data_IF_671600400300
#
_entry.id   IF_671600400300
#
_cell.length_a   1.000
_cell.length_b   1.000
_cell.length_c   1.000
_cell.angle_alpha   90.00
_cell.angle_beta   90.00
_cell.angle_gamma   90.00
#
_symmetry.space_group_name_H-M   'P 1'
#
loop_
_entity.id
_entity.type
_entity.pdbx_description
1 polymer ?
#
# COMPACT_ATOMS: atom_id res chain seq x y z
N UNK A 1 14.13 -6.23 -16.07
CA UNK A 1 13.47 -6.70 -14.77
C UNK A 1 12.18 -6.93 -14.72
N UNK A 2 11.93 -7.67 -13.87
CA UNK A 2 10.52 -8.57 -14.29
C UNK A 2 9.08 -7.74 -13.52
N UNK A 3 8.28 -7.47 -14.10
CA UNK A 3 6.94 -6.52 -13.81
C UNK A 3 6.81 -6.74 -12.12
N UNK A 4 7.12 -7.43 -11.21
CA UNK A 4 6.93 -7.66 -10.34
C UNK A 4 8.04 -7.25 -9.04
N UNK A 5 9.15 -7.40 -10.15
CA UNK A 5 10.69 -6.87 -9.24
C UNK A 5 10.40 -5.11 -8.77
N UNK A 6 9.60 -4.56 -10.19
CA UNK A 6 9.77 -3.18 -10.19
C UNK A 6 8.23 -2.64 -9.29
N UNK A 7 7.26 -3.42 -8.98
CA UNK A 7 6.20 -3.32 -7.60
C UNK A 7 7.41 -3.02 -6.46
N UNK A 8 8.10 -4.27 -6.36
CA UNK A 8 8.98 -4.26 -5.47
C UNK A 8 9.98 -3.18 -4.44
N UNK A 9 10.83 -2.85 -5.86
CA UNK A 9 11.44 -1.88 -5.95
C UNK A 9 10.55 -0.34 -5.06
N UNK A 10 9.71 -0.11 -5.59
CA UNK A 10 9.10 1.12 -6.07
C UNK A 10 8.26 1.22 -3.88
N UNK A 11 8.06 -0.06 -3.94
CA UNK A 11 7.30 -0.31 -2.69
C UNK A 11 8.42 0.19 -0.95
N UNK A 12 9.62 -0.70 -1.58
CA UNK A 12 10.88 -0.69 -0.66
C UNK A 12 11.39 0.66 -0.53
N UNK A 13 11.69 1.49 -1.58
CA UNK A 13 11.86 2.74 -1.44
C UNK A 13 11.38 3.58 -0.43
N UNK A 14 9.80 3.15 -0.01
CA UNK A 14 8.99 4.09 0.53
C UNK A 14 9.25 3.77 2.00
N UNK A 15 9.87 3.09 2.50
CA UNK A 15 10.01 2.15 4.15
C UNK A 15 10.55 3.47 4.52
N UNK A 16 10.29 4.03 5.51
CA UNK A 16 10.24 5.13 6.55
C UNK A 16 9.74 6.17 6.36
N UNK A 17 8.83 6.13 5.33
CA UNK A 17 7.91 7.50 5.09
C UNK A 17 6.62 7.84 6.36
N UNK A 18 6.66 8.83 6.63
CA UNK A 18 5.96 9.45 7.88
C UNK A 18 4.62 10.11 7.04
N UNK A 19 3.43 9.69 7.44
CA UNK A 19 2.57 10.49 7.42
C UNK A 19 2.67 11.79 8.44
N UNK A 20 1.84 12.92 7.61
CA UNK A 20 2.25 14.00 8.35
C UNK A 20 0.79 14.36 8.69
N UNK A 21 1.21 15.76 9.89
CA UNK A 21 0.11 16.26 10.26
C UNK A 21 -1.16 17.00 9.97
N UNK A 22 -0.76 17.66 8.64
CA UNK A 22 -0.98 18.60 7.64
C UNK A 22 -1.12 18.52 6.33
N UNK A 23 -1.43 19.13 5.28
CA UNK A 23 -1.15 18.48 3.86
C UNK A 23 0.28 19.56 3.72
N UNK A 24 1.08 19.70 4.27
CA UNK A 24 2.55 19.92 3.52
C UNK A 24 3.49 19.23 3.99
N UNK A 25 4.42 19.30 3.02
CA UNK A 25 6.12 18.43 3.42
C UNK A 25 5.51 17.38 2.96
N UNK A 26 4.62 17.18 1.80
CA UNK A 26 4.46 15.54 1.62
C UNK A 26 4.92 14.86 1.10
N UNK A 27 6.46 15.22 0.27
CA UNK A 27 7.54 14.72 -0.38
C UNK A 27 8.48 14.79 0.20
N UNK A 28 8.63 14.61 1.42
CA UNK A 28 9.53 14.98 2.77
C UNK A 28 8.80 13.32 3.58
N UNK A 29 10.27 12.28 3.85
CA UNK A 29 10.27 11.39 4.36
C UNK A 29 9.43 11.56 5.61
N UNK A 30 10.15 12.76 6.23
CA UNK A 30 10.13 13.05 7.72
C UNK A 30 9.61 13.83 8.77
N UNK A 31 9.29 14.91 7.45
CA UNK A 31 9.01 16.41 7.81
C UNK A 31 7.75 16.49 7.83
N UNK A 32 6.83 17.23 9.03
CA UNK A 32 5.67 17.13 9.39
C UNK A 32 5.17 16.18 9.90
N UNK A 33 5.57 15.05 10.76
CA UNK A 33 5.80 13.74 10.89
C UNK A 33 4.12 14.05 12.00
N UNK A 34 3.25 13.42 11.67
CA UNK A 34 2.11 13.15 12.49
C UNK A 34 1.15 12.15 12.79
N UNK A 35 0.13 12.21 13.25
CA UNK A 35 -1.08 10.76 13.17
C UNK A 35 -2.14 11.29 12.47
N UNK A 36 -2.31 11.98 11.47
CA UNK A 36 -3.55 12.66 11.09
C UNK A 36 -3.59 12.43 9.40
N UNK A 37 -3.13 11.06 9.03
CA UNK A 37 -3.18 10.35 7.68
C UNK A 37 -3.25 11.26 6.44
N UNK A 38 -2.13 12.21 6.88
CA UNK A 38 -2.16 13.54 5.13
C UNK A 38 -0.63 12.68 4.55
N UNK A 39 -0.95 12.28 3.31
CA UNK A 39 0.07 11.70 2.40
C UNK A 39 0.42 11.93 1.35
N UNK A 40 1.50 12.11 0.24
CA UNK A 40 1.93 11.91 -0.58
C UNK A 40 1.09 11.11 -1.53
N UNK A 41 0.48 9.60 -0.83
CA UNK A 41 -0.17 8.84 -1.54
C UNK A 41 -1.52 9.08 -1.91
N UNK A 42 -2.23 10.28 -1.14
CA UNK A 42 -3.31 10.56 -1.24
C UNK A 42 -3.38 11.64 -2.09
N UNK A 43 -2.62 12.39 -2.25
CA UNK A 43 -2.16 13.44 -3.33
C UNK A 43 -2.37 12.90 -4.77
N UNK A 44 -1.47 12.11 -4.52
CA UNK A 44 -1.55 11.52 -5.80
C UNK A 44 -2.31 10.71 -6.90
N UNK A 45 -3.31 10.24 -5.63
CA UNK A 45 -4.32 9.21 -6.09
C UNK A 45 -5.58 9.69 -5.96
N UNK A 46 -5.50 10.21 -4.97
CA UNK A 46 -7.21 10.60 -4.60
C UNK A 46 -7.60 11.65 -3.47
N UNK A 47 -7.20 13.22 -4.00
CA UNK A 47 -6.53 14.00 -2.79
C UNK A 47 -7.51 14.53 -2.05
N UNK A 48 -9.09 14.36 -2.47
CA UNK A 48 -10.23 14.37 -1.38
C UNK A 48 -10.15 13.44 -0.42
N UNK A 49 -9.64 11.69 -0.28
CA UNK A 49 -9.58 11.46 0.63
C UNK A 49 -7.85 11.80 1.87
N UNK A 50 -7.49 13.11 1.99
CA UNK A 50 -6.36 13.32 3.02
C UNK A 50 -7.23 13.52 4.30
N UNK A 51 -6.41 12.33 5.24
CA UNK A 51 -7.26 12.71 6.59
C UNK A 51 -7.75 10.89 6.77
N UNK A 52 -7.71 10.16 5.59
CA UNK A 52 -8.04 8.96 5.88
C UNK A 52 -6.83 7.36 5.76
N UNK A 53 -7.63 6.49 6.14
CA UNK A 53 -6.46 5.76 6.53
C UNK A 53 -6.55 5.09 5.21
N UNK A 54 -4.99 5.48 4.60
CA UNK A 54 -3.58 4.89 3.47
C UNK A 54 -3.40 3.38 3.27
N UNK A 55 -3.76 2.58 3.94
CA UNK A 55 -2.64 0.84 3.14
C UNK A 55 -3.08 1.00 2.26
N UNK A 56 -4.20 0.83 1.96
CA UNK A 56 -5.25 0.73 0.28
C UNK A 56 -4.42 1.72 -0.64
N UNK A 57 -4.33 2.71 -0.49
CA UNK A 57 -4.17 4.12 -0.94
C UNK A 57 -2.33 3.83 -1.49
N UNK A 58 -1.72 3.74 -0.59
CA UNK A 58 0.22 3.14 -0.87
C UNK A 58 -0.06 1.86 -1.64
N UNK A 59 -0.50 1.52 -1.92
CA UNK A 59 -0.96 -0.59 -2.73
C UNK A 59 -1.00 0.26 -4.11
N UNK A 60 -2.20 1.31 -4.00
CA UNK A 60 -2.31 1.55 -5.80
C UNK A 60 -1.45 2.95 -5.75
N UNK A 61 -0.91 2.91 -4.91
CA UNK A 61 0.26 3.94 -5.70
C UNK A 61 1.82 3.50 -5.75
N UNK A 62 1.81 2.62 -5.55
CA UNK A 62 2.68 1.48 -5.85
C UNK A 62 2.48 0.94 -7.07
N UNK A 63 1.36 0.28 -7.00
CA UNK A 63 1.17 -0.06 -8.41
C UNK A 63 1.29 0.83 -10.29
N UNK A 64 0.41 2.01 -9.25
CA UNK A 64 0.59 3.10 -10.65
C UNK A 64 1.94 3.65 -10.89
N UNK A 65 2.73 3.93 -10.09
CA UNK A 65 4.06 4.34 -10.00
C UNK A 65 5.04 2.72 -11.37
N UNK A 66 4.93 2.15 -10.86
CA UNK A 66 5.08 0.74 -11.75
C UNK A 66 5.06 0.31 -12.86
N UNK A 67 3.12 0.75 -13.18
CA UNK A 67 2.58 0.31 -14.69
C UNK A 67 1.91 1.09 -15.25
N UNK A 68 2.15 2.12 -14.28
CA UNK A 68 1.28 3.66 -14.96
C UNK A 68 -0.37 3.31 -14.68
N UNK A 69 -0.73 4.48 -14.73
CA UNK A 69 -2.40 4.83 -14.23
C UNK A 69 -3.53 3.46 -15.32
N UNK A 70 -3.23 3.63 -16.78
CA UNK A 70 -4.62 2.67 -17.42
C UNK A 70 -4.12 1.39 -17.13
N UNK A 71 -2.93 0.88 -16.95
CA UNK A 71 -2.11 -0.63 -16.32
C UNK A 71 -3.01 -1.50 -15.22
N UNK A 72 -2.35 0.07 -14.52
CA UNK A 72 -3.65 -0.38 -12.61
C UNK A 72 -5.00 -0.44 -12.79
N UNK A 73 -5.65 0.41 -13.46
CA UNK A 73 -7.03 -0.10 -13.34
C UNK A 73 -7.31 -1.26 -14.01
N UNK A 74 -6.43 -1.81 -14.79
CA UNK A 74 -6.65 -3.31 -15.24
C UNK A 74 -6.29 -4.22 -14.13
N UNK A 75 -5.10 -3.96 -13.72
CA UNK A 75 -4.86 -5.01 -12.47
C UNK A 75 -5.85 -5.15 -11.44
N UNK A 76 -6.22 -4.33 -11.16
CA UNK A 76 -6.85 -3.79 -9.79
C UNK A 76 -8.55 -4.17 -9.64
N UNK A 77 -9.15 -4.22 -11.26
CA UNK A 77 -10.84 -4.30 -11.58
C UNK A 77 -11.03 -3.36 -10.89
N UNK A 78 -10.52 -2.44 -9.96
CA UNK A 78 -11.06 -1.61 -9.32
C UNK A 78 -10.31 -0.22 -8.92
N UNK A 79 -10.45 1.07 -9.52
CA UNK A 79 -9.53 1.97 -9.16
C UNK A 79 -9.72 3.22 -8.45
N UNK A 80 -9.69 3.46 -7.55
CA UNK A 80 -9.04 3.56 -6.71
C UNK A 80 -8.91 2.05 -5.81
N UNK A 81 -8.12 1.27 -5.76
CA UNK A 81 -8.19 0.66 -4.36
C UNK A 81 -7.88 1.32 -3.42
N UNK A 82 -9.11 1.56 -2.40
CA UNK A 82 -8.90 2.11 -1.46
C UNK A 82 -9.66 1.65 0.03
N UNK A 83 -10.19 0.43 -0.48
CA UNK A 83 -10.91 -0.64 0.30
C UNK A 83 -10.57 -1.95 0.60
N UNK A 84 -10.49 -2.17 1.93
CA UNK A 84 -9.77 -3.81 1.53
C UNK A 84 -10.65 -4.62 1.17
N UNK A 85 -12.29 -4.87 2.02
CA UNK A 85 -13.11 -5.27 1.37
C UNK A 85 -13.42 -5.62 0.07
N UNK A 86 -13.63 -4.55 -0.64
CA UNK A 86 -13.68 -4.53 -2.17
C UNK A 86 -13.10 -5.25 -2.79
N UNK A 87 -11.58 -4.73 -2.31
CA UNK A 87 -10.75 -6.19 -3.09
C UNK A 87 -10.63 -7.58 -2.84
N UNK A 88 -10.87 -7.96 -1.60
CA UNK A 88 -11.12 -9.51 -1.29
C UNK A 88 -12.53 -9.62 -2.04
N UNK A 89 -13.50 -8.96 -2.38
CA UNK A 89 -14.49 -9.84 -3.10
C UNK A 89 -14.47 -9.87 -4.59
N UNK A 90 -13.32 -8.96 -5.34
CA UNK A 90 -13.18 -9.12 -6.69
C UNK A 90 -12.25 -10.26 -7.29
N UNK A 91 -10.78 -10.34 -6.17
CA UNK A 91 -10.57 -11.45 -6.42
C UNK A 91 -10.46 -12.82 -5.75
N UNK A 92 -9.62 -13.82 -6.43
CA UNK A 92 -9.39 -15.01 -5.62
C UNK A 92 -8.19 -15.11 -5.27
N UNK A 93 -8.82 -15.42 -3.61
CA UNK A 93 -7.59 -15.20 -2.36
C UNK A 93 -7.22 -16.70 -2.11
N UNK A 94 -5.73 -16.18 -1.96
CA UNK A 94 -4.73 -17.75 -2.00
C UNK A 94 -4.11 -17.71 -0.66
N UNK A 95 -3.77 -18.83 -0.04
CA UNK A 95 -2.97 -19.27 1.43
C UNK A 95 -1.50 -18.58 1.18
N UNK A 96 -0.83 -19.32 -0.09
CA UNK A 96 0.33 -18.80 -0.14
C UNK A 96 0.62 -17.98 -1.10
N UNK A 97 1.63 -16.56 -0.43
CA UNK A 97 2.20 -15.50 -0.59
C UNK A 97 3.38 -15.92 -1.92
N UNK A 98 3.17 -15.08 -2.55
CA UNK A 98 4.42 -14.71 -3.79
C UNK A 98 4.49 -13.50 -3.58
N UNK A 99 5.70 -13.11 -4.43
CA UNK A 99 6.69 -11.91 -4.27
C UNK A 99 5.83 -11.37 -4.97
N UNK A 100 5.46 -9.69 -5.10
CA UNK A 100 4.71 -8.75 -5.72
C UNK A 100 3.20 -9.09 -5.41
N UNK A 101 2.41 -10.10 -4.55
CA UNK A 101 1.40 -10.44 -4.07
C UNK A 101 0.93 -9.22 -3.57
N UNK A 102 -0.56 -9.28 -3.65
CA UNK A 102 -1.01 -7.92 -3.00
C UNK A 102 -1.42 -8.98 -1.51
N UNK A 103 -1.30 -8.31 -0.50
CA UNK A 103 -2.04 -9.23 0.87
C UNK A 103 -3.17 -8.34 1.67
N UNK A 104 -3.69 -9.52 2.15
CA UNK A 104 -5.18 -8.59 3.04
C UNK A 104 -5.21 -9.23 3.85
N UNK A 105 -5.17 -8.68 5.08
CA UNK A 105 -5.02 -9.22 6.40
C UNK A 105 -6.70 -9.27 7.01
N UNK A 106 -7.27 -10.10 7.55
CA UNK A 106 -8.24 -10.00 8.20
C UNK A 106 -8.28 -10.03 9.55
N UNK A 107 -9.43 -9.50 10.11
CA UNK A 107 -8.94 -8.95 11.78
C UNK A 107 -10.74 -9.42 12.36
N UNK A 108 -11.10 -10.32 13.20
CA UNK A 108 -12.80 -10.63 13.21
C UNK A 108 -13.14 -10.47 12.47
N UNK A 109 -13.19 -11.23 11.36
CA UNK A 109 -13.68 -11.99 10.25
C UNK A 109 -13.81 -10.48 9.29
N UNK A 110 -13.23 -9.11 9.30
CA UNK A 110 -12.94 -8.36 8.33
C UNK A 110 -11.79 -7.85 7.67
N UNK A 111 -11.68 -8.12 6.70
CA UNK A 111 -10.31 -7.52 6.03
C UNK A 111 -10.17 -5.80 6.27
N UNK A 112 -9.22 -5.76 6.99
CA UNK A 112 -8.91 -4.03 7.43
C UNK A 112 -7.44 -3.84 6.94
N UNK A 113 -6.17 -4.40 6.40
CA UNK A 113 -5.46 -3.95 5.84
C UNK A 113 -4.90 -4.65 4.85
N UNK A 114 -3.90 -4.20 4.45
CA UNK A 114 -3.17 -4.21 3.36
C UNK A 114 -1.85 -4.08 3.07
N UNK A 115 -0.96 -4.61 2.01
CA UNK A 115 0.29 -4.48 1.66
C UNK A 115 1.11 -5.13 0.48
N UNK A 116 2.45 -4.97 0.00
CA UNK A 116 2.91 -6.11 -0.94
C UNK A 116 4.06 -7.46 -0.51
N UNK A 117 3.47 -7.71 -0.61
CA UNK A 117 4.46 -8.99 -0.01
C UNK A 117 6.28 -8.66 -1.19
N UNK A 118 7.15 -8.41 -0.40
CA UNK A 118 8.60 -8.41 -1.31
C UNK A 118 9.10 -9.56 -1.30
N UNK A 119 9.51 -10.54 0.01
CA UNK A 119 10.06 -11.65 -0.22
C UNK A 119 9.24 -12.30 0.69
N UNK A 120 9.76 -13.66 0.33
CA UNK A 120 8.99 -15.69 0.46
C UNK A 120 10.34 -16.26 1.11
N UNK A 121 10.33 -16.78 2.20
CA UNK A 121 11.33 -17.81 2.70
C UNK A 121 10.61 -18.57 3.92
N UNK A 122 10.12 -19.51 3.35
CA UNK A 122 9.93 -20.92 3.65
C UNK A 122 8.35 -20.83 4.51
N UNK A 123 8.04 -20.98 5.33
CA UNK A 123 7.29 -20.43 6.12
C UNK A 123 6.90 -19.21 6.38
N UNK A 124 7.66 -17.93 6.58
CA UNK A 124 7.57 -16.63 6.25
C UNK A 124 7.49 -15.71 5.29
N UNK A 125 6.77 -14.86 5.14
CA UNK A 125 7.16 -13.76 4.02
C UNK A 125 7.28 -12.21 4.81
N UNK A 126 7.87 -11.15 3.57
CA UNK A 126 7.91 -10.17 4.44
C UNK A 126 6.65 -9.19 3.21
N UNK A 127 6.67 -7.87 4.22
CA UNK A 127 5.50 -7.12 3.38
C UNK A 127 5.96 -5.49 3.57
N UNK A 128 5.75 -4.55 2.78
CA UNK A 128 5.43 -3.65 2.97
C UNK A 128 4.37 -2.91 2.73
N UNK A 129 3.90 -2.00 4.30
CA UNK A 129 2.50 -1.79 4.18
C UNK A 129 2.40 0.01 4.17
N UNK A 130 1.52 0.20 4.14
CA UNK A 130 0.87 1.81 4.74
C UNK A 130 0.79 2.15 5.79
N UNK A 131 0.20 3.21 6.32
CA UNK A 131 -0.45 3.38 7.60
C UNK A 131 -0.68 2.01 8.76
N UNK A 132 0.86 2.26 9.04
CA UNK A 132 0.58 0.79 9.94
C UNK A 132 1.22 1.58 11.38
N UNK A 133 1.58 0.53 12.66
CA UNK A 133 2.08 1.25 14.23
C UNK A 133 2.64 2.43 13.74
N UNK A 134 2.62 3.59 14.22
CA UNK A 134 3.22 4.61 14.28
C UNK A 134 2.98 5.78 13.14
N UNK A 135 1.80 5.15 12.11
CA UNK A 135 1.74 5.74 11.02
C UNK A 135 2.71 6.09 9.65
N UNK A 136 3.64 4.76 9.74
CA UNK A 136 4.57 4.52 8.41
C UNK A 136 4.26 3.74 7.90
N UNK A 137 4.86 3.74 6.78
CA UNK A 137 4.93 2.28 5.80
C UNK A 137 6.17 1.76 6.18
N UNK A 138 5.91 0.60 7.11
CA UNK A 138 7.43 -0.31 7.38
C UNK A 138 6.95 -1.89 6.97
N UNK A 139 8.09 -2.24 7.12
CA UNK A 139 8.25 -3.91 6.67
C UNK A 139 7.21 -4.70 8.07
N UNK A 140 6.80 -5.76 7.67
CA UNK A 140 6.01 -6.36 8.64
C UNK A 140 6.26 -7.94 8.15
N UNK A 141 6.26 -9.04 8.69
CA UNK A 141 5.95 -10.35 8.50
C UNK A 141 4.69 -11.03 8.84
#
# INVERSE_FOLDING_TARGET
>A
MAAVDKVIEIATAEIGYLEKRTNNYLDSKTANAGQNNYTKYWRDIKPDYQGQPWCACFVTWCFEKAFGRENTKKLLKHYPYVYCPTMASLFELYANPKCGDIVIFKHGGVFTHTGIVISVSGDYFTTVEGNTSGGSAIIAN
#
